data_IF_764853755514
#
_entry.id   IF_764853755514
#
_cell.length_a   1.000
_cell.length_b   1.000
_cell.length_c   1.000
_cell.angle_alpha   90.00
_cell.angle_beta   90.00
_cell.angle_gamma   90.00
#
_symmetry.space_group_name_H-M   'P 1'
#
loop_
_entity.id
_entity.type
_entity.pdbx_description
1 polymer ?
#
# COMPACT_ATOMS: atom_id res chain seq x y z
N UNK A 1 -4.02 -16.08 26.03
CA UNK A 1 -3.04 -16.81 25.73
C UNK A 1 -2.64 -15.31 24.68
N UNK A 2 -0.86 -15.30 24.86
CA UNK A 2 -0.50 -14.21 24.39
C UNK A 2 -0.42 -14.35 22.88
N UNK A 3 -0.44 -12.84 22.13
CA UNK A 3 -0.94 -12.79 20.79
C UNK A 3 0.36 -13.39 20.07
N UNK A 4 0.15 -14.27 18.82
CA UNK A 4 1.45 -14.86 18.50
C UNK A 4 1.78 -14.38 17.45
N UNK A 5 3.03 -13.89 16.90
CA UNK A 5 3.70 -13.25 16.01
C UNK A 5 3.13 -14.00 15.08
N UNK A 6 3.46 -14.86 15.02
CA UNK A 6 3.03 -15.81 13.80
C UNK A 6 1.38 -15.50 13.38
N UNK A 7 0.82 -15.26 14.14
CA UNK A 7 -0.85 -14.84 14.00
C UNK A 7 -1.13 -13.40 13.38
N UNK A 8 -0.03 -12.57 13.57
CA UNK A 8 0.11 -11.02 13.36
C UNK A 8 0.52 -11.28 12.12
N UNK A 9 1.76 -11.86 12.02
CA UNK A 9 2.15 -11.72 10.38
C UNK A 9 1.66 -12.73 9.78
N UNK A 10 0.36 -13.65 9.72
CA UNK A 10 -0.51 -14.16 8.77
C UNK A 10 -1.42 -13.53 8.20
N UNK A 11 -1.92 -12.76 9.18
CA UNK A 11 -3.33 -12.10 9.09
C UNK A 11 -2.90 -10.72 8.47
N UNK A 12 -1.88 -9.90 8.75
CA UNK A 12 -1.46 -8.78 7.84
C UNK A 12 -0.65 -9.09 6.33
N UNK A 13 0.16 -10.75 6.55
CA UNK A 13 0.53 -10.68 5.07
C UNK A 13 -0.57 -11.02 3.95
N UNK A 14 -1.26 -12.19 4.75
CA UNK A 14 -2.88 -12.02 3.93
C UNK A 14 -3.31 -10.77 3.77
N UNK A 15 -4.11 -10.15 4.36
CA UNK A 15 -4.52 -9.03 3.88
C UNK A 15 -3.87 -8.10 3.45
N UNK A 16 -2.60 -7.32 3.21
CA UNK A 16 -1.59 -6.60 2.67
C UNK A 16 -2.01 -7.12 1.16
N UNK A 17 -1.96 -8.57 1.00
CA UNK A 17 -1.71 -9.39 -0.42
C UNK A 17 -2.40 -9.06 -1.04
N UNK A 18 -4.10 -9.75 -0.65
CA UNK A 18 -5.19 -9.39 -0.86
C UNK A 18 -5.83 -7.93 -1.61
N UNK A 19 -5.57 -7.57 -0.77
CA UNK A 19 -6.27 -6.20 -0.88
C UNK A 19 -5.12 -5.26 -1.50
N UNK A 20 -3.91 -5.38 -1.80
CA UNK A 20 -2.45 -4.28 -2.59
C UNK A 20 -2.77 -5.35 -4.29
N UNK A 21 -2.71 -6.40 -4.36
CA UNK A 21 -2.64 -6.76 -5.59
C UNK A 21 -3.16 -6.02 -6.87
N UNK A 22 -2.89 -5.89 -7.76
CA UNK A 22 -4.11 -4.98 -8.62
C UNK A 22 -5.96 -3.94 -8.01
N UNK A 23 -4.99 -3.18 -6.58
CA UNK A 23 -5.20 -1.77 -6.43
C UNK A 23 -4.73 -0.69 -7.42
N UNK A 24 -5.28 0.25 -7.27
CA UNK A 24 -4.82 1.69 -7.78
C UNK A 24 -2.96 1.90 -7.09
N UNK A 25 -2.81 1.32 -6.59
CA UNK A 25 -1.52 1.56 -6.20
C UNK A 25 -0.17 0.56 -6.41
N UNK A 26 -0.97 -0.51 -6.53
CA UNK A 26 -0.20 -0.97 -8.00
C UNK A 26 0.09 -1.01 -9.54
N UNK A 27 -1.66 -0.47 -9.86
CA UNK A 27 -1.10 -0.36 -11.66
C UNK A 27 -0.29 1.49 -11.20
N UNK A 28 -0.03 2.23 -10.00
CA UNK A 28 0.33 3.16 -10.10
C UNK A 28 2.00 2.57 -10.22
N UNK A 29 2.39 1.80 -9.58
CA UNK A 29 3.83 1.06 -9.28
C UNK A 29 4.58 0.67 -10.55
N UNK A 30 3.30 -0.12 -11.05
CA UNK A 30 3.81 -0.66 -12.73
C UNK A 30 3.53 0.12 -13.89
N UNK A 31 2.55 1.54 -13.86
CA UNK A 31 2.72 2.46 -14.89
C UNK A 31 4.55 3.75 -14.77
N UNK A 32 4.78 3.56 -13.28
CA UNK A 32 6.00 4.47 -12.76
C UNK A 32 7.03 3.82 -13.51
N UNK A 33 7.28 2.61 -13.20
CA UNK A 33 8.16 1.34 -13.66
C UNK A 33 7.88 1.53 -15.12
N UNK A 34 7.45 1.40 -15.72
CA UNK A 34 7.62 1.59 -17.66
C UNK A 34 8.30 3.10 -17.93
N UNK A 35 7.78 4.44 -17.04
CA UNK A 35 8.05 5.44 -17.59
C UNK A 35 9.76 5.96 -16.82
N UNK A 36 9.90 5.01 -15.63
CA UNK A 36 11.10 5.39 -14.94
C UNK A 36 11.97 4.34 -14.53
N UNK A 37 13.59 4.24 -14.52
CA UNK A 37 14.12 3.12 -14.00
C UNK A 37 13.67 2.59 -12.94
N UNK A 38 12.89 1.12 -12.89
CA UNK A 38 12.22 -0.08 -12.42
C UNK A 38 12.89 0.17 -10.79
N UNK A 39 14.49 -0.23 -10.76
CA UNK A 39 14.96 0.15 -8.99
C UNK A 39 14.59 1.18 -8.36
N UNK A 40 14.73 1.96 -9.47
CA UNK A 40 14.62 3.89 -8.57
C UNK A 40 12.69 3.59 -7.96
N UNK A 41 12.19 3.33 -9.07
CA UNK A 41 10.76 3.16 -8.73
C UNK A 41 10.17 2.28 -7.67
N UNK A 42 10.95 1.11 -7.51
CA UNK A 42 10.84 -0.06 -6.80
C UNK A 42 11.47 0.71 -5.44
N UNK A 43 12.57 0.92 -5.28
CA UNK A 43 12.69 2.06 -3.58
C UNK A 43 12.11 2.98 -3.15
N UNK A 44 11.65 3.92 -4.34
CA UNK A 44 10.70 4.61 -3.61
C UNK A 44 9.54 4.75 -3.02
N UNK A 45 8.87 3.56 -3.89
CA UNK A 45 7.61 2.72 -3.41
C UNK A 45 7.38 2.23 -2.13
N UNK A 46 8.67 1.15 -2.25
CA UNK A 46 8.93 0.32 -0.67
C UNK A 46 9.26 1.62 0.32
N UNK A 47 10.30 2.37 0.13
CA UNK A 47 10.30 2.79 0.93
C UNK A 47 8.99 3.78 1.50
N UNK A 48 8.40 4.85 0.78
CA UNK A 48 6.90 4.93 1.12
C UNK A 48 6.21 4.14 1.98
N UNK A 49 5.80 2.62 1.21
CA UNK A 49 4.85 1.48 2.23
C UNK A 49 5.60 1.19 3.30
N UNK A 50 7.23 0.88 3.36
CA UNK A 50 8.05 0.83 4.63
C UNK A 50 7.09 1.98 5.87
N UNK A 51 7.37 2.97 5.40
CA UNK A 51 7.69 3.88 6.11
C UNK A 51 6.09 4.01 7.04
N UNK A 52 4.94 4.20 6.18
CA UNK A 52 3.71 4.26 6.40
C UNK A 52 3.11 3.14 6.94
N UNK A 53 3.64 1.36 6.77
CA UNK A 53 3.49 0.71 7.97
C UNK A 53 3.44 0.49 9.34
N UNK A 54 4.96 1.21 9.11
CA UNK A 54 5.23 1.24 10.46
C UNK A 54 4.55 2.59 11.50
N UNK A 55 4.46 3.21 10.62
CA UNK A 55 3.32 4.53 11.50
C UNK A 55 2.28 3.74 11.48
N UNK A 56 1.27 3.14 10.62
CA UNK A 56 0.28 2.83 10.92
C UNK A 56 0.12 1.62 12.25
N UNK A 57 1.38 0.51 12.44
CA UNK A 57 1.32 -0.27 13.16
C UNK A 57 1.32 0.59 14.65
N UNK A 58 2.41 1.54 14.59
CA UNK A 58 2.65 2.27 15.82
C UNK A 58 1.39 2.83 16.08
N UNK A 59 0.55 3.73 15.21
CA UNK A 59 -0.78 4.07 15.69
C UNK A 59 -1.89 3.13 16.26
N UNK A 60 -2.04 1.87 15.69
CA UNK A 60 -2.98 0.69 16.07
C UNK A 60 -2.10 -0.13 17.03
N UNK A 61 -0.78 -0.12 17.74
CA UNK A 61 0.14 -0.28 18.72
C UNK A 61 -0.71 0.63 20.23
N UNK A 62 -0.64 2.23 20.01
CA UNK A 62 -1.11 3.43 20.77
C UNK A 62 -2.28 3.46 21.35
N UNK A 63 -3.24 2.93 20.11
CA UNK A 63 -4.54 3.29 19.96
C UNK A 63 -5.43 2.60 21.11
N UNK A 64 -5.25 1.24 21.66
CA UNK A 64 -5.67 0.55 22.83
C UNK A 64 -5.40 1.36 24.14
N UNK A 65 -4.11 1.80 24.09
CA UNK A 65 -3.48 2.62 25.02
C UNK A 65 -4.34 3.84 25.50
N UNK A 66 -4.42 4.76 24.32
CA UNK A 66 -5.19 5.84 24.36
C UNK A 66 -7.19 5.98 24.33
N UNK A 67 -7.61 4.83 23.68
CA UNK A 67 -8.80 4.60 23.76
C UNK A 67 -9.19 3.37 24.29
N UNK A 68 -9.54 2.66 25.47
CA UNK A 68 -10.16 2.05 25.94
C UNK A 68 -10.45 0.26 25.20
N UNK A 69 -9.85 -0.25 25.73
CA UNK A 69 -9.57 -1.45 24.61
C UNK A 69 -11.03 -2.34 24.03
N UNK A 70 -12.12 -2.12 25.11
CA UNK A 70 -13.45 -2.45 24.29
C UNK A 70 -13.70 -1.55 23.30
N UNK A 71 -13.31 -0.19 23.31
CA UNK A 71 -13.86 0.67 21.91
C UNK A 71 -12.94 0.00 20.73
N UNK A 72 -11.73 0.36 21.04
CA UNK A 72 -10.75 0.01 19.88
C UNK A 72 -11.23 -1.42 19.17
N UNK A 73 -11.52 -2.53 19.79
CA UNK A 73 -11.88 -4.06 19.26
C UNK A 73 -13.91 -3.31 18.50
N UNK A 74 -14.05 -3.00 18.70
CA UNK A 74 -15.54 -2.50 18.14
C UNK A 74 -15.35 -1.47 16.73
N UNK A 75 -14.26 -0.60 17.15
CA UNK A 75 -14.10 0.11 15.62
C UNK A 75 -13.27 -0.62 15.03
N UNK A 76 -12.08 -1.43 15.29
CA UNK A 76 -11.74 -2.46 14.27
C UNK A 76 -12.44 -3.47 13.84
N UNK A 77 -13.45 -4.08 14.62
CA UNK A 77 -14.86 -4.83 13.53
C UNK A 77 -15.39 -4.10 12.85
N UNK A 78 -15.82 -2.77 13.45
CA UNK A 78 -16.96 -1.68 12.13
C UNK A 78 -16.09 -1.55 10.71
N UNK A 79 -14.77 -1.16 10.82
CA UNK A 79 -13.72 -0.91 10.17
C UNK A 79 -13.71 -2.13 9.20
N UNK A 80 -13.50 -3.31 9.85
CA UNK A 80 -13.08 -4.71 8.68
C UNK A 80 -14.65 -4.53 7.53
N UNK A 81 -16.01 -4.97 8.45
CA UNK A 81 -17.10 -5.01 8.06
C UNK A 81 -17.14 -3.88 7.23
N UNK A 82 -17.03 -2.81 7.35
CA UNK A 82 -17.43 -1.37 6.31
C UNK A 82 -16.88 -1.18 5.35
N UNK A 83 -15.42 -1.22 5.44
CA UNK A 83 -14.45 -1.99 4.06
C UNK A 83 -15.11 -3.09 3.36
N UNK A 84 -15.04 -3.96 3.55
CA UNK A 84 -15.58 -5.43 3.31
C UNK A 84 -16.80 -5.11 2.58
N UNK A 85 -17.98 -4.47 3.00
CA UNK A 85 -19.19 -3.80 1.91
C UNK A 85 -19.18 -3.27 1.24
N UNK A 86 -18.25 -2.08 1.46
CA UNK A 86 -17.64 -1.07 0.53
C UNK A 86 -17.16 -1.82 -0.46
N UNK A 87 -15.95 -2.65 -0.66
CA UNK A 87 -14.86 -3.23 -1.44
C UNK A 87 -15.59 -4.44 -1.82
N UNK A 88 -16.42 -4.99 -1.85
CA UNK A 88 -17.74 -5.72 -2.57
C UNK A 88 -18.59 -5.23 -3.62
N UNK A 89 -19.18 -3.61 -3.20
CA UNK A 89 -19.63 -3.06 -3.47
C UNK A 89 -19.15 -2.37 -4.69
N UNK A 90 -17.90 -1.72 -4.87
CA UNK A 90 -16.75 -1.45 -5.70
C UNK A 90 -16.61 -2.69 -6.83
N UNK A 91 -16.29 -4.10 -6.47
CA UNK A 91 -16.29 -4.74 -7.26
C UNK A 91 -17.24 -5.25 -8.44
N UNK A 92 -18.55 -5.01 -8.11
CA UNK A 92 -19.92 -4.65 -8.99
C UNK A 92 -19.92 -3.26 -9.89
N UNK A 93 -19.53 -2.28 -9.63
CA UNK A 93 -19.90 -0.86 -10.01
C UNK A 93 -18.63 -0.17 -10.92
N UNK A 94 -17.65 -0.68 -10.99
CA UNK A 94 -16.40 0.04 -11.46
C UNK A 94 -15.91 -0.97 -12.34
N UNK A 95 -15.40 -0.78 -13.53
CA UNK A 95 -15.00 -1.29 -15.04
C UNK A 95 -13.14 -1.41 -14.40
N UNK A 96 -12.21 -2.39 -15.27
CA UNK A 96 -11.22 -2.73 -15.05
C UNK A 96 -10.14 -1.56 -15.97
N UNK A 97 -11.08 -1.47 -17.04
CA UNK A 97 -9.97 -0.77 -18.55
C UNK A 97 -9.94 0.49 -18.05
N UNK A 98 -11.54 1.13 -17.07
CA UNK A 98 -11.66 2.48 -16.57
C UNK A 98 -10.58 3.03 -15.69
N UNK A 99 -9.99 2.00 -14.74
CA UNK A 99 -9.36 2.52 -13.55
C UNK A 99 -7.80 2.70 -14.00
N UNK A 100 -7.34 1.70 -15.15
CA UNK A 100 -6.13 1.93 -15.77
C UNK A 100 -5.90 3.25 -16.12
N UNK A 101 -6.43 3.89 -17.23
CA UNK A 101 -7.07 4.43 -18.01
C UNK A 101 -6.86 6.21 -17.27
N UNK A 102 -7.80 5.91 -16.02
CA UNK A 102 -7.83 7.08 -15.02
C UNK A 102 -6.45 7.26 -13.88
N UNK A 103 -5.93 5.81 -13.45
CA UNK A 103 -4.19 6.32 -13.08
C UNK A 103 -3.65 6.41 -13.87
N UNK A 104 -3.39 6.06 -15.45
CA UNK A 104 -2.33 6.75 -16.58
C UNK A 104 -3.09 8.06 -15.73
N UNK A 105 -4.07 8.94 -16.42
CA UNK A 105 -4.51 9.99 -16.63
C UNK A 105 -3.86 10.76 -15.42
N UNK A 106 -4.02 10.29 -14.21
CA UNK A 106 -3.66 11.42 -12.97
C UNK A 106 -2.28 11.28 -13.06
N UNK A 107 -1.78 10.17 -12.91
CA UNK A 107 0.24 9.84 -12.84
C UNK A 107 0.23 10.98 -14.38
N UNK A 108 0.18 10.80 -15.39
CA UNK A 108 -0.19 11.97 -16.33
C UNK A 108 0.20 13.68 -16.01
N UNK A 109 -1.21 13.84 -15.05
CA UNK A 109 -1.49 15.30 -14.95
C UNK A 109 -0.64 15.90 -14.00
N UNK A 110 -0.32 14.66 -12.86
CA UNK A 110 0.78 15.34 -11.73
C UNK A 110 2.01 15.38 -12.12
N UNK A 111 2.43 14.54 -13.05
CA UNK A 111 3.93 14.75 -13.87
C UNK A 111 3.97 16.35 -14.70
N UNK A 112 2.64 16.71 -14.91
CA UNK A 112 2.52 18.16 -15.87
C UNK A 112 2.27 18.83 -14.79
N UNK A 113 1.46 19.21 -13.90
CA UNK A 113 1.39 20.09 -12.99
C UNK A 113 2.56 20.21 -12.25
N UNK A 114 3.43 19.64 -11.75
CA UNK A 114 4.68 19.30 -11.33
C UNK A 114 5.83 19.98 -11.93
N UNK A 115 5.22 19.93 -12.79
CA UNK A 115 6.77 20.63 -14.14
C UNK A 115 6.32 22.12 -14.02
N UNK A 116 5.69 22.84 -13.24
CA UNK A 116 5.82 24.01 -12.82
C UNK A 116 7.33 24.52 -11.74
N UNK A 117 8.05 23.69 -11.58
CA UNK A 117 8.63 24.07 -10.28
C UNK A 117 10.13 23.54 -10.80
N UNK A 118 10.60 23.03 -11.86
CA UNK A 118 11.90 23.29 -12.19
C UNK A 118 11.92 22.98 -13.71
N UNK A 119 12.49 23.99 -14.43
CA UNK A 119 12.89 24.01 -16.06
C UNK A 119 15.00 23.87 -15.58
N UNK A 120 14.64 22.44 -15.76
CA UNK A 120 15.85 22.23 -16.10
C UNK A 120 16.35 20.73 -17.10
N UNK A 121 17.29 20.99 -17.83
CA UNK A 121 17.34 20.66 -19.07
C UNK A 121 17.25 19.10 -18.77
N UNK A 122 16.21 18.28 -19.77
CA UNK A 122 16.10 17.16 -19.97
C UNK A 122 16.92 16.60 -21.30
N UNK A 123 17.38 17.36 -21.80
CA UNK A 123 18.48 16.92 -22.84
C UNK A 123 20.34 16.72 -22.10
N UNK A 124 20.94 16.12 -22.16
CA UNK A 124 21.74 15.70 -22.20
C UNK A 124 22.72 15.79 -20.99
N UNK A 125 22.55 14.52 -19.75
CA UNK A 125 23.49 14.64 -18.69
C UNK A 125 23.49 12.97 -18.93
N UNK A 126 23.54 11.89 -19.46
CA UNK A 126 23.98 10.70 -19.62
C UNK A 126 25.61 10.31 -19.92
N UNK A 127 26.00 11.65 -19.66
CA UNK A 127 27.34 11.43 -20.30
C UNK A 127 28.43 12.71 -19.52
N UNK A 128 28.14 13.27 -18.39
CA UNK A 128 29.53 13.60 -17.17
C UNK A 128 29.23 13.48 -16.10
N UNK A 129 30.44 13.13 -15.72
CA UNK A 129 30.88 12.92 -14.63
C UNK A 129 30.16 11.28 -13.40
N UNK A 130 30.54 10.34 -14.30
CA UNK A 130 31.18 9.17 -13.69
C UNK A 130 32.80 9.78 -13.02
N UNK A 131 32.37 9.36 -11.42
CA UNK A 131 33.42 9.86 -10.19
C UNK A 131 32.95 10.42 -9.35
N UNK A 132 32.80 9.36 -8.32
CA UNK A 132 32.32 10.23 -6.98
C UNK A 132 30.97 11.26 -6.80
N UNK A 133 29.80 11.09 -7.17
CA UNK A 133 28.74 11.03 -6.02
C UNK A 133 28.35 10.41 -4.91
N UNK A 134 28.21 11.01 -3.76
CA UNK A 134 28.32 10.00 -1.90
C UNK A 134 26.70 9.85 -2.59
N UNK A 135 26.79 7.83 -2.14
CA UNK A 135 25.83 6.81 -1.67
C UNK A 135 24.26 8.23 -1.32
N UNK A 136 24.28 8.68 -0.79
CA UNK A 136 23.31 9.50 -0.44
C UNK A 136 22.84 9.97 -1.61
N UNK A 137 23.43 11.14 -2.25
CA UNK A 137 23.19 11.95 -3.56
C UNK A 137 22.52 10.62 -4.65
N UNK A 138 22.82 9.42 -4.50
CA UNK A 138 21.96 8.44 -5.50
C UNK A 138 20.74 8.10 -4.39
N UNK A 139 20.84 7.78 -3.41
CA UNK A 139 19.71 7.44 -2.86
C UNK A 139 18.24 9.06 -2.80
N UNK A 140 18.69 9.79 -2.23
CA UNK A 140 17.96 11.18 -2.93
C UNK A 140 17.90 11.66 -4.59
N UNK A 141 17.17 10.64 -5.51
CA UNK A 141 17.33 10.87 -6.97
C UNK A 141 15.44 11.34 -6.63
N UNK A 142 15.84 12.36 -7.76
CA UNK A 142 14.55 13.09 -8.02
C UNK A 142 13.49 12.26 -8.47
N UNK A 143 13.85 11.20 -9.00
CA UNK A 143 12.99 9.97 -9.55
C UNK A 143 12.25 9.40 -8.25
N UNK A 144 12.89 9.06 -7.47
CA UNK A 144 12.79 8.37 -6.02
C UNK A 144 12.10 8.86 -5.69
N UNK A 145 11.90 10.23 -4.83
CA UNK A 145 11.29 11.22 -3.85
C UNK A 145 9.80 11.49 -4.88
N UNK A 146 9.89 11.19 -6.11
CA UNK A 146 8.56 11.00 -6.70
C UNK A 146 8.13 10.11 -6.39
N UNK A 147 8.43 8.96 -7.39
CA UNK A 147 7.74 7.35 -6.48
C UNK A 147 7.24 7.78 -5.12
N UNK A 148 8.35 8.21 -4.32
CA UNK A 148 8.22 8.13 -2.91
C UNK A 148 7.06 9.12 -2.80
N UNK A 149 6.75 9.99 -2.87
CA UNK A 149 5.63 10.92 -2.65
C UNK A 149 4.46 10.93 -3.44
N UNK A 150 4.54 10.13 -4.53
CA UNK A 150 2.85 9.82 -5.27
C UNK A 150 2.62 8.41 -4.29
N UNK A 151 3.44 7.42 -3.81
CA UNK A 151 2.72 6.16 -3.31
C UNK A 151 2.65 6.66 -2.30
N UNK A 152 3.06 7.65 -1.40
CA UNK A 152 3.06 7.40 0.22
C UNK A 152 1.31 8.45 0.50
N UNK A 153 1.80 9.95 -0.19
CA UNK A 153 0.36 10.26 -0.32
C UNK A 153 -1.20 10.04 -1.08
N UNK A 154 -0.79 8.89 -2.12
CA UNK A 154 -1.89 8.37 -2.63
C UNK A 154 -1.83 7.20 -1.74
N UNK A 155 -1.53 6.50 -0.97
CA UNK A 155 -2.09 5.51 -0.13
C UNK A 155 -1.98 6.34 1.41
N UNK A 156 -1.78 7.06 1.75
CA UNK A 156 -2.34 8.46 2.65
C UNK A 156 -4.04 7.98 3.09
N UNK A 157 -4.28 6.86 4.26
CA UNK A 157 -5.35 7.13 5.07
C UNK A 157 -6.18 6.01 3.88
N UNK A 158 -5.86 5.05 2.97
CA UNK A 158 -6.49 3.62 2.28
C UNK A 158 -6.97 2.88 3.23
N UNK A 159 -7.79 1.80 2.27
CA UNK A 159 -8.36 1.17 3.12
C UNK A 159 -7.19 -0.21 3.79
N UNK A 160 -5.81 -0.40 3.12
CA UNK A 160 -4.84 -1.56 3.75
C UNK A 160 -4.19 -0.55 5.00
N UNK A 161 -3.88 0.53 4.64
CA UNK A 161 -3.58 1.28 6.47
C UNK A 161 -4.48 1.12 7.42
N UNK A 162 -6.12 1.66 7.25
CA UNK A 162 -6.59 1.32 8.26
C UNK A 162 -6.63 -0.09 8.79
N UNK A 163 -6.97 -1.40 7.95
CA UNK A 163 -6.73 -2.23 8.16
C UNK A 163 -5.42 -2.68 8.85
N UNK A 164 -4.31 -2.45 8.62
CA UNK A 164 -3.35 -2.33 9.21
C UNK A 164 -3.35 -2.26 10.89
N UNK A 165 -3.57 -0.79 10.87
CA UNK A 165 -3.72 -0.32 12.24
C UNK A 165 -4.52 -0.92 12.91
N UNK A 166 -6.18 -1.29 12.63
CA UNK A 166 -7.12 -2.31 13.28
C UNK A 166 -6.42 -3.50 13.68
N UNK A 167 -5.16 -3.88 12.64
CA UNK A 167 -4.62 -5.49 13.15
C UNK A 167 -3.41 -5.04 13.83
N UNK A 168 -2.58 -4.15 13.92
CA UNK A 168 -2.25 -3.43 15.19
C UNK A 168 -2.51 -3.70 16.79
N UNK A 169 -3.63 -3.05 16.55
CA UNK A 169 -4.27 -2.66 17.70
C UNK A 169 -4.99 -4.12 18.72
N UNK A 170 -4.76 -5.40 17.72
CA UNK A 170 -5.90 -6.70 18.23
C UNK A 170 -4.65 -7.64 18.29
N UNK A 171 -3.63 -7.50 17.61
CA UNK A 171 -2.60 -8.83 16.86
C UNK A 171 -1.10 -7.84 18.08
N UNK A 172 -0.56 -8.90 17.64
CA UNK A 172 1.47 -8.73 17.92
C UNK A 172 1.85 -7.08 16.60
N UNK A 173 2.06 -6.43 17.34
CA UNK A 173 2.40 -5.56 16.25
C UNK A 173 3.85 -5.58 15.47
N UNK A 174 5.03 -6.66 16.04
CA UNK A 174 6.09 -6.97 15.91
C UNK A 174 5.34 -8.12 14.08
N UNK A 175 4.59 -9.02 14.33
CA UNK A 175 3.78 -9.80 13.65
C UNK A 175 3.16 -9.05 12.66
N UNK A 176 2.79 -8.43 12.56
CA UNK A 176 2.08 -7.10 11.58
C UNK A 176 2.92 -6.66 10.73
N UNK A 177 3.35 -5.83 11.01
CA UNK A 177 4.95 -4.87 10.84
C UNK A 177 5.67 -6.07 9.15
N UNK A 178 5.97 -6.72 10.16
CA UNK A 178 6.55 -8.16 9.37
C UNK A 178 6.11 -8.17 8.11
N UNK A 179 4.38 -9.04 8.48
CA UNK A 179 3.96 -9.13 7.56
C UNK A 179 2.95 -8.41 6.39
N UNK A 180 3.05 -6.91 6.92
CA UNK A 180 2.74 -5.70 6.36
C UNK A 180 4.10 -5.41 5.24
N UNK A 181 5.14 -5.64 5.40
CA UNK A 181 6.32 -5.02 4.91
C UNK A 181 6.50 -6.07 4.04
N UNK A 182 6.23 -7.33 4.17
CA UNK A 182 6.62 -8.64 3.16
C UNK A 182 5.48 -8.76 1.79
N UNK A 183 4.44 -8.55 2.71
CA UNK A 183 3.32 -8.64 1.74
C UNK A 183 3.40 -7.39 0.61
N UNK A 184 3.45 -6.25 1.21
CA UNK A 184 3.76 -4.67 0.23
C UNK A 184 5.25 -4.91 -0.47
N UNK A 185 6.29 -5.93 -0.36
CA UNK A 185 7.39 -6.27 -0.99
C UNK A 185 7.46 -6.96 -2.57
N UNK A 186 6.57 -8.16 -2.14
CA UNK A 186 5.78 -9.13 -3.13
C UNK A 186 4.74 -8.33 -3.89
N UNK A 187 3.76 -7.62 -3.47
CA UNK A 187 2.92 -6.85 -4.32
C UNK A 187 3.56 -5.73 -5.34
N UNK A 188 4.36 -5.07 -4.86
CA UNK A 188 4.97 -3.94 -5.23
C UNK A 188 6.17 -4.43 -6.50
N UNK A 189 6.78 -5.46 -6.05
CA UNK A 189 7.97 -6.22 -6.78
C UNK A 189 7.73 -6.84 -8.05
N UNK A 190 6.02 -7.00 -7.91
CA UNK A 190 5.30 -8.14 -8.79
C UNK A 190 4.61 -6.84 -9.93
N UNK A 191 4.31 -6.10 -9.30
CA UNK A 191 3.62 -4.96 -9.82
C UNK A 191 5.55 -3.70 -11.03
N UNK A 192 6.27 -3.96 -10.91
CA UNK A 192 7.36 -3.08 -11.20
C UNK A 192 8.05 -4.46 -12.14
N UNK A 193 8.43 -5.54 -11.94
CA UNK A 193 8.39 -6.49 -12.86
C UNK A 193 7.61 -6.94 -13.96
N UNK A 194 6.25 -6.94 -13.57
CA UNK A 194 5.21 -7.65 -14.67
C UNK A 194 4.57 -6.32 -15.60
N UNK A 195 4.80 -5.24 -15.29
CA UNK A 195 4.68 -4.23 -15.90
C UNK A 195 3.28 -4.14 -16.59
N UNK A 196 2.77 -3.53 -17.81
CA UNK A 196 1.80 -3.23 -18.43
C UNK A 196 0.97 -5.02 -18.68
N UNK A 197 2.00 -5.70 -18.84
CA UNK A 197 1.32 -7.40 -18.96
C UNK A 197 0.91 -7.64 -17.95
N UNK A 198 0.95 -7.52 -16.87
CA UNK A 198 0.81 -7.77 -15.39
C UNK A 198 -0.78 -6.94 -15.00
N UNK A 199 -0.59 -5.86 -15.31
CA UNK A 199 -1.87 -4.66 -15.75
C UNK A 199 -2.45 -5.28 -16.32
N UNK A 200 -2.96 -5.78 -17.02
CA UNK A 200 -3.97 -5.83 -18.24
C UNK A 200 -4.49 -7.42 -17.60
N UNK A 201 -3.59 -8.43 -17.01
CA UNK A 201 -4.09 -9.43 -16.53
C UNK A 201 -4.58 -10.16 -15.03
N UNK A 202 -4.65 -8.91 -14.44
CA UNK A 202 -5.26 -9.16 -13.07
C UNK A 202 -6.48 -7.99 -12.90
N UNK A 203 -7.68 -8.92 -12.86
CA UNK A 203 -9.01 -8.91 -13.00
C UNK A 203 -8.95 -7.99 -11.08
N UNK A 204 -9.01 -6.55 -11.45
CA UNK A 204 -9.36 -5.65 -10.43
C UNK A 204 -10.82 -6.29 -9.22
N UNK A 205 -12.06 -6.73 -10.20
CA UNK A 205 -12.87 -7.30 -9.78
C UNK A 205 -13.14 -8.11 -8.57
N UNK A 206 -11.78 -9.19 -9.34
CA UNK A 206 -11.38 -10.57 -8.46
C UNK A 206 -10.82 -10.03 -7.19
N UNK A 207 -9.72 -8.85 -7.67
CA UNK A 207 -9.26 -8.24 -6.33
C UNK A 207 -10.13 -7.69 -5.27
N UNK A 208 -10.98 -6.78 -5.61
CA UNK A 208 -11.59 -6.18 -4.69
C UNK A 208 -13.01 -6.80 -4.32
N UNK A 209 -13.60 -8.21 -4.92
CA UNK A 209 -14.51 -9.59 -4.45
C UNK A 209 -13.53 -10.18 -3.04
N UNK A 210 -12.12 -10.73 -3.24
CA UNK A 210 -11.45 -11.43 -2.35
C UNK A 210 -10.77 -10.44 -1.24
N UNK A 211 -10.60 -9.25 -1.31
CA UNK A 211 -10.24 -7.86 -0.35
C UNK A 211 -12.03 -8.06 0.45
N UNK A 212 -12.67 -7.79 -0.04
CA UNK A 212 -13.63 -7.46 0.27
C UNK A 212 -14.65 -9.04 1.24
N UNK A 213 -14.60 -10.53 0.53
CA UNK A 213 -14.30 -11.12 1.83
C UNK A 213 -13.66 -11.68 2.70
N UNK A 214 -12.22 -10.98 2.41
CA UNK A 214 -11.48 -11.17 3.81
C UNK A 214 -11.35 -10.11 4.66
N UNK A 215 -11.71 -8.85 4.09
CA UNK A 215 -12.15 -7.68 5.07
C UNK A 215 -13.55 -8.54 5.93
N UNK A 216 -14.49 -8.82 5.46
CA UNK A 216 -15.80 -9.86 6.04
C UNK A 216 -15.69 -10.73 6.80
N UNK A 217 -14.33 -11.45 6.49
CA UNK A 217 -13.82 -12.58 7.41
C UNK A 217 -13.24 -12.28 7.98
N UNK A 218 -12.44 -11.47 8.58
CA UNK A 218 -11.64 -10.44 9.64
C UNK A 218 -12.77 -9.77 10.75
N UNK A 219 -13.50 -8.93 9.95
CA UNK A 219 -14.58 -8.35 10.69
C UNK A 219 -15.49 -9.22 11.84
N UNK A 220 -15.88 -10.87 11.22
CA UNK A 220 -16.47 -11.54 11.82
C UNK A 220 -15.86 -11.88 12.88
N UNK A 221 -14.36 -12.46 12.37
CA UNK A 221 -13.78 -13.13 13.33
C UNK A 221 -13.40 -12.41 14.01
N UNK A 222 -12.95 -10.90 14.56
CA UNK A 222 -13.08 -10.19 15.46
C UNK A 222 -14.15 -10.11 16.18
N UNK A 223 -15.59 -10.17 15.85
CA UNK A 223 -16.80 -9.78 16.29
C UNK A 223 -17.12 -11.33 16.80
N UNK A 224 -16.52 -12.19 16.99
CA UNK A 224 -16.87 -13.10 17.36
C UNK A 224 -16.22 -13.15 18.46
N UNK A 225 -14.91 -12.75 18.40
CA UNK A 225 -13.39 -12.90 19.97
C UNK A 225 -13.64 -12.17 20.74
N UNK A 226 -13.66 -12.83 21.96
CA UNK A 226 -14.19 -12.48 23.34
C UNK A 226 -13.37 -11.05 23.48
N UNK A 227 -13.81 -10.31 23.62
CA UNK A 227 -13.37 -8.98 24.65
C UNK A 227 -12.77 -9.19 25.86
N UNK A 228 -11.12 -9.43 25.61
CA UNK A 228 -10.26 -9.56 27.09
C UNK A 228 -10.32 -8.22 27.43
N UNK A 229 -10.76 -8.06 28.84
CA UNK A 229 -10.71 -7.19 29.92
C UNK A 229 -9.01 -7.08 30.17
#
# INVERSE_FOLDING_TARGET
MGLSIVQGFTKSLAMTVLSEIGDKTFFAAAILAMRHPRRLVLSGCLGALIIMTILSVLVGWAAPNLISRKWTHHITTLLFLGFGFWSLWDAFNEGEAEELAEVEAKLGADMKSNGGSTKENYKDDDNLKKQNRPVLAQFFSPILLKAFSITFFGEWGDKSQLATIGLAADENPLGVVLGGIIGQALCTTAAVIGGKSLATSISERIVALSGGVLFIVFGIQSFLSPIQS
#
